data_IF_900078615844
#
_entry.id   IF_900078615844
#
_cell.length_a   1.000
_cell.length_b   1.000
_cell.length_c   1.000
_cell.angle_alpha   90.00
_cell.angle_beta   90.00
_cell.angle_gamma   90.00
#
_symmetry.space_group_name_H-M   'P 1'
#
loop_
_entity.id
_entity.type
_entity.pdbx_description
1 polymer ?
#
# COMPACT_ATOMS: atom_id res chain seq x y z
N UNK A 1 -32.89 -45.67 12.34
CA UNK A 1 -33.00 -44.44 11.89
C UNK A 1 -32.59 -43.70 11.62
N UNK A 2 -32.59 -43.06 10.20
CA UNK A 2 -32.22 -42.41 8.96
C UNK A 2 -31.98 -40.72 9.31
N UNK A 3 -31.40 -40.20 9.56
CA UNK A 3 -31.02 -38.62 9.96
C UNK A 3 -30.92 -37.81 8.27
N UNK A 4 -31.94 -36.88 8.31
CA UNK A 4 -32.33 -36.38 6.79
C UNK A 4 -31.51 -35.13 6.88
N UNK A 5 -31.64 -34.31 7.95
CA UNK A 5 -30.84 -33.11 8.22
C UNK A 5 -30.19 -32.62 9.54
N UNK A 6 -28.98 -32.20 9.55
CA UNK A 6 -28.74 -31.47 10.75
C UNK A 6 -28.39 -29.66 10.82
N UNK A 7 -28.88 -29.22 11.22
CA UNK A 7 -28.56 -27.71 11.38
C UNK A 7 -28.28 -27.52 12.83
N UNK A 8 -26.79 -26.89 12.77
CA UNK A 8 -26.73 -25.69 13.66
C UNK A 8 -26.96 -24.58 13.83
N UNK A 9 -28.27 -25.02 15.11
CA UNK A 9 -29.13 -23.68 15.35
C UNK A 9 -28.36 -22.98 16.33
N UNK A 10 -27.61 -23.00 17.51
CA UNK A 10 -26.40 -22.12 17.80
C UNK A 10 -25.01 -22.31 17.82
N UNK A 11 -24.47 -21.24 17.42
CA UNK A 11 -22.82 -21.09 17.63
C UNK A 11 -22.81 -20.08 18.73
N UNK A 12 -22.33 -20.04 19.89
CA UNK A 12 -21.49 -19.47 20.80
C UNK A 12 -20.39 -19.34 20.93
N UNK A 13 -19.86 -18.50 19.85
CA UNK A 13 -18.74 -17.93 20.18
C UNK A 13 -18.60 -16.75 21.47
N UNK A 14 -17.82 -17.20 22.04
CA UNK A 14 -16.91 -16.68 23.47
C UNK A 14 -16.68 -15.02 23.23
N UNK A 15 -17.33 -14.00 23.65
CA UNK A 15 -17.29 -13.03 23.22
C UNK A 15 -15.74 -12.44 23.42
N UNK A 16 -15.19 -12.96 23.91
CA UNK A 16 -13.58 -12.58 23.65
C UNK A 16 -12.71 -13.23 22.78
N UNK A 17 -13.29 -13.97 22.06
CA UNK A 17 -13.10 -15.04 20.80
C UNK A 17 -13.57 -14.47 19.46
N UNK A 18 -15.10 -13.37 19.63
CA UNK A 18 -15.52 -12.94 18.76
C UNK A 18 -14.98 -11.48 18.18
N UNK A 19 -14.46 -10.66 19.23
CA UNK A 19 -13.43 -9.49 19.23
C UNK A 19 -12.23 -10.05 19.02
N UNK A 20 -11.74 -11.10 19.19
CA UNK A 20 -10.23 -11.43 18.89
C UNK A 20 -10.22 -11.76 17.01
N UNK A 21 -11.31 -12.33 16.57
CA UNK A 21 -11.49 -12.83 15.51
C UNK A 21 -11.70 -11.38 14.69
N UNK A 22 -12.68 -10.51 14.70
CA UNK A 22 -12.52 -9.36 14.37
C UNK A 22 -11.44 -8.86 14.20
N UNK A 23 -10.78 -8.42 15.09
CA UNK A 23 -9.56 -7.70 15.17
C UNK A 23 -8.24 -8.20 14.29
N UNK A 24 -8.53 -9.62 14.14
CA UNK A 24 -7.77 -10.37 13.08
C UNK A 24 -8.17 -10.16 11.67
N UNK A 25 -9.25 -10.46 11.63
CA UNK A 25 -9.89 -9.70 10.12
C UNK A 25 -9.78 -8.27 9.64
N UNK A 26 -9.98 -7.84 10.34
CA UNK A 26 -9.70 -5.90 10.42
C UNK A 26 -8.00 -5.85 9.88
N UNK A 27 -7.17 -6.65 10.62
CA UNK A 27 -5.61 -6.38 10.29
C UNK A 27 -5.68 -6.91 8.93
N UNK A 28 -5.95 -7.94 8.56
CA UNK A 28 -6.07 -8.28 7.33
C UNK A 28 -6.51 -8.03 6.19
N UNK A 29 -7.68 -7.31 6.65
CA UNK A 29 -8.18 -5.98 5.52
C UNK A 29 -7.43 -4.84 5.19
N UNK A 30 -6.88 -4.13 6.14
CA UNK A 30 -5.75 -3.11 6.32
C UNK A 30 -4.19 -3.81 5.39
N UNK A 31 -3.82 -4.73 5.54
CA UNK A 31 -2.54 -4.99 5.10
C UNK A 31 -2.92 -5.42 3.68
N UNK A 32 -4.34 -5.95 2.79
CA UNK A 32 -4.61 -6.60 2.35
C UNK A 32 -5.27 -4.88 1.24
N UNK A 33 -5.49 -3.70 1.69
CA UNK A 33 -5.48 -2.91 1.13
C UNK A 33 -4.25 -1.98 0.50
N UNK A 34 -3.66 -1.88 2.35
CA UNK A 34 -2.15 -1.25 1.92
C UNK A 34 -1.67 -2.07 0.47
N UNK A 35 -1.29 -3.19 0.23
CA UNK A 35 -0.84 -3.83 -0.76
C UNK A 35 -0.93 -3.29 -1.81
N UNK A 36 -2.49 -3.18 -2.34
CA UNK A 36 -3.29 -2.40 -3.48
C UNK A 36 -2.96 -0.91 -3.34
N UNK A 37 -2.84 -0.31 -2.53
CA UNK A 37 -2.02 0.88 -2.61
C UNK A 37 -0.96 0.84 -3.50
N UNK A 38 -0.16 0.09 -2.67
CA UNK A 38 1.79 -0.08 -3.17
C UNK A 38 1.69 -0.14 -4.50
N UNK A 39 0.93 -1.28 -4.91
CA UNK A 39 0.78 -2.41 -6.47
C UNK A 39 0.71 -0.84 -7.45
N UNK A 40 -0.68 -0.10 -6.95
CA UNK A 40 -0.82 0.90 -7.82
C UNK A 40 0.38 2.31 -8.14
N UNK A 41 0.75 2.44 -6.92
CA UNK A 41 1.38 3.26 -6.49
C UNK A 41 2.91 3.20 -7.26
N UNK A 42 3.41 1.71 -7.43
CA UNK A 42 4.87 1.61 -8.13
C UNK A 42 4.29 1.76 -9.51
N UNK A 43 3.29 1.00 -10.38
CA UNK A 43 2.76 1.26 -11.67
C UNK A 43 3.06 2.81 -12.29
N UNK A 44 2.13 3.39 -11.59
CA UNK A 44 2.12 5.20 -11.69
C UNK A 44 3.48 5.59 -11.62
N UNK A 45 5.00 4.96 -10.66
CA UNK A 45 5.77 5.96 -10.79
C UNK A 45 6.41 5.34 -11.85
N UNK A 46 6.75 4.32 -12.60
CA UNK A 46 7.07 3.28 -13.54
C UNK A 46 6.49 4.06 -15.11
N UNK A 47 5.29 4.54 -14.91
CA UNK A 47 4.90 5.06 -16.42
C UNK A 47 5.25 6.43 -16.13
N UNK A 48 5.47 7.06 -14.93
CA UNK A 48 6.15 8.55 -15.01
C UNK A 48 7.65 8.65 -15.40
N UNK A 49 8.47 7.75 -14.98
CA UNK A 49 9.42 7.67 -15.61
C UNK A 49 10.06 7.28 -16.61
N UNK A 50 9.31 6.11 -17.38
CA UNK A 50 9.27 6.30 -18.96
C UNK A 50 9.09 7.19 -19.59
N UNK A 51 7.68 8.10 -18.85
CA UNK A 51 7.36 8.68 -20.32
C UNK A 51 8.80 9.71 -20.05
N UNK A 52 8.84 10.56 -19.01
CA UNK A 52 10.21 11.18 -18.81
C UNK A 52 11.24 11.18 -20.29
N UNK A 53 11.56 10.02 -19.54
CA UNK A 53 12.68 9.00 -20.34
C UNK A 53 12.55 9.39 -21.78
N UNK A 54 11.43 8.69 -22.51
CA UNK A 54 10.76 9.20 -23.86
C UNK A 54 10.79 10.45 -23.88
N UNK A 55 10.32 11.45 -23.57
CA UNK A 55 10.46 13.12 -23.92
C UNK A 55 12.02 13.31 -23.61
N UNK A 56 12.81 12.64 -22.85
CA UNK A 56 14.15 13.07 -23.12
C UNK A 56 14.45 14.57 -22.09
N UNK A 57 13.32 14.49 -21.30
CA UNK A 57 13.06 15.96 -20.32
C UNK A 57 14.47 15.83 -19.33
N UNK A 58 14.81 14.85 -18.63
CA UNK A 58 15.89 14.67 -17.55
C UNK A 58 16.70 13.36 -18.18
N UNK A 59 17.82 13.82 -17.51
CA UNK A 59 18.99 12.43 -17.87
C UNK A 59 19.04 12.19 -16.37
N UNK A 60 18.67 10.34 -16.02
CA UNK A 60 18.62 10.40 -14.49
C UNK A 60 19.72 8.87 -14.51
N UNK A 61 21.10 9.34 -14.24
CA UNK A 61 21.67 8.43 -13.42
C UNK A 61 20.87 7.33 -12.22
N UNK A 62 21.56 6.30 -12.48
CA UNK A 62 20.74 5.40 -11.26
C UNK A 62 20.24 5.81 -10.10
N UNK A 63 21.24 6.74 -9.16
CA UNK A 63 21.50 7.16 -7.97
C UNK A 63 20.42 7.91 -8.28
N UNK A 64 20.05 9.16 -8.89
CA UNK A 64 19.13 9.86 -9.18
C UNK A 64 17.56 9.25 -9.37
N UNK A 65 17.52 8.33 -10.20
CA UNK A 65 16.32 7.39 -10.28
C UNK A 65 15.96 6.89 -8.78
N UNK A 66 16.70 6.36 -8.05
CA UNK A 66 16.31 5.37 -6.91
C UNK A 66 15.81 6.72 -5.75
N UNK A 67 16.38 8.07 -5.92
CA UNK A 67 15.64 9.44 -5.02
C UNK A 67 14.56 9.55 -5.68
N UNK A 68 14.31 9.78 -6.62
CA UNK A 68 13.21 9.77 -7.63
C UNK A 68 12.10 9.22 -7.15
N UNK A 69 12.10 7.70 -7.40
CA UNK A 69 11.49 6.63 -6.87
C UNK A 69 10.99 6.47 -5.35
N UNK A 70 11.89 7.10 -4.64
CA UNK A 70 11.55 7.01 -3.26
C UNK A 70 10.72 8.14 -3.32
N UNK A 71 11.20 9.08 -3.07
CA UNK A 71 10.07 10.39 -3.18
C UNK A 71 8.76 10.33 -3.65
N UNK A 72 8.66 9.76 -4.84
CA UNK A 72 7.20 9.48 -5.87
C UNK A 72 6.69 8.53 -4.73
N UNK A 73 6.94 7.64 -3.73
CA UNK A 73 6.78 6.28 -3.31
C UNK A 73 5.99 7.16 -1.87
N UNK A 74 6.88 7.80 -1.44
CA UNK A 74 6.52 8.42 -0.06
C UNK A 74 5.32 9.48 -0.25
N UNK A 75 5.19 10.17 -1.27
CA UNK A 75 3.97 11.01 -1.88
C UNK A 75 3.00 10.06 -2.02
N UNK A 76 2.79 9.20 -2.95
CA UNK A 76 1.81 8.34 -3.44
C UNK A 76 1.35 7.42 -2.21
N UNK A 77 2.39 6.44 -1.52
CA UNK A 77 1.56 5.65 -0.07
C UNK A 77 1.66 6.44 0.97
N UNK A 78 1.71 7.99 1.20
CA UNK A 78 1.57 8.70 2.33
C UNK A 78 -0.01 8.86 2.82
N UNK A 79 -0.72 8.08 4.09
CA UNK A 79 -1.93 9.02 4.27
C UNK A 79 -2.24 9.86 4.74
N UNK A 80 -1.15 11.00 5.05
CA UNK A 80 -1.42 12.23 4.97
C UNK A 80 -1.08 12.95 3.54
N UNK A 81 -2.36 13.95 3.24
CA UNK A 81 -1.80 14.91 2.72
C UNK A 81 -0.03 15.82 2.46
N UNK A 82 0.82 15.23 1.24
CA UNK A 82 2.14 15.56 1.79
C UNK A 82 1.84 16.95 2.30
N UNK A 83 2.58 17.32 3.56
CA UNK A 83 3.11 18.32 3.57
C UNK A 83 4.13 19.23 3.36
N UNK A 84 4.36 20.17 2.13
CA UNK A 84 5.24 20.39 1.57
C UNK A 84 6.55 20.35 2.23
N UNK A 85 7.47 19.46 2.38
CA UNK A 85 8.29 20.08 2.20
C UNK A 85 9.71 18.86 2.04
N UNK A 86 9.29 18.82 0.66
CA UNK A 86 10.48 18.11 -0.07
C UNK A 86 11.54 18.59 0.22
N UNK A 87 12.57 18.38 0.60
CA UNK A 87 13.86 19.00 0.16
C UNK A 87 14.78 18.22 -0.75
N UNK A 88 14.89 19.04 -1.71
CA UNK A 88 15.23 18.59 -3.29
C UNK A 88 16.43 18.97 -3.43
N UNK A 89 17.61 18.76 -2.59
CA UNK A 89 19.32 18.45 -2.85
C UNK A 89 19.77 19.31 -0.98
N UNK A 90 20.49 18.91 -0.72
CA UNK A 90 21.61 19.52 0.27
C UNK A 90 23.14 19.71 -0.92
N UNK A 91 22.99 20.95 -1.55
CA UNK A 91 23.98 21.57 -2.63
C UNK A 91 25.26 20.39 -1.59
N UNK A 92 26.06 20.18 -2.82
CA UNK A 92 27.08 19.94 -2.58
C UNK A 92 28.00 20.83 -1.95
N UNK A 93 28.89 20.19 -1.03
CA UNK A 93 30.50 20.60 -0.61
C UNK A 93 31.17 19.06 -0.51
#
# INVERSE_FOLDING_TARGET
IKVIEARIGYLAYAEEIASAMLQRQQATAIVAARYKIVEGAVGMVESALEELNKKQIVDLDEEKKAAMVSNLMVVLCSDKSASPVVNTGTLNH
#
